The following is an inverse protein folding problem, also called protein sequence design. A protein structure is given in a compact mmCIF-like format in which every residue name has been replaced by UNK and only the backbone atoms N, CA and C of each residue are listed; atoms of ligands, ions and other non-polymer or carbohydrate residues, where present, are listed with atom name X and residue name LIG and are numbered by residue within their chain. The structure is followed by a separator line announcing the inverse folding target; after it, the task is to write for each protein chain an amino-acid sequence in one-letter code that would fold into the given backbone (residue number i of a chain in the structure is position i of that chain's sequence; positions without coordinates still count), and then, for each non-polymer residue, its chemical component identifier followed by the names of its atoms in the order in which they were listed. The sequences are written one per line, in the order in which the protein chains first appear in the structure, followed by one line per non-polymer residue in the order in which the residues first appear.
data_IF_976544961471
#
_entry.id   IF_976544961471
#
_cell.length_a   1.000
_cell.length_b   1.000
_cell.length_c   1.000
_cell.angle_alpha   90.00
_cell.angle_beta   90.00
_cell.angle_gamma   90.00
#
_symmetry.space_group_name_H-M   'P 1'
#
loop_
_entity.id
_entity.type
_entity.pdbx_description
1 polymer ?
#
# COMPACT_ATOMS: atom_id res chain seq x y z
N UNK A 1 1.31 -24.76 -16.67
CA UNK A 1 1.85 -23.57 -16.62
C UNK A 1 1.19 -22.76 -15.81
N UNK A 2 2.02 -22.57 -14.52
CA UNK A 2 1.93 -22.59 -13.28
C UNK A 2 2.73 -21.08 -12.78
N UNK A 3 1.46 -20.38 -12.70
CA UNK A 3 2.31 -18.70 -12.41
C UNK A 3 2.17 -18.24 -11.17
N UNK A 4 3.81 -18.86 -10.86
CA UNK A 4 4.45 -18.59 -9.21
C UNK A 4 3.66 -17.04 -8.63
N UNK A 5 2.78 -16.88 -7.62
CA UNK A 5 2.54 -15.66 -6.93
C UNK A 5 3.87 -14.98 -6.93
N UNK A 6 3.82 -13.77 -7.59
CA UNK A 6 5.24 -13.03 -7.52
C UNK A 6 5.28 -12.25 -6.50
N UNK A 7 6.00 -12.72 -5.62
CA UNK A 7 5.98 -12.34 -4.18
C UNK A 7 7.89 -11.70 -4.37
N UNK A 8 7.58 -10.51 -4.61
CA UNK A 8 8.53 -9.52 -4.87
C UNK A 8 9.13 -9.32 -3.31
N UNK A 9 10.52 -9.82 -3.42
CA UNK A 9 10.82 -9.45 -1.77
C UNK A 9 10.88 -8.23 -1.27
N UNK A 10 10.37 -8.00 -0.62
CA UNK A 10 10.22 -6.72 0.34
C UNK A 10 11.56 -6.33 1.41
N UNK A 11 12.36 -6.31 0.68
CA UNK A 11 13.76 -6.36 1.56
C UNK A 11 14.37 -5.11 1.76
N UNK A 12 14.33 -4.57 0.97
CA UNK A 12 14.27 -3.27 0.74
C UNK A 12 14.32 -1.65 1.27
N UNK A 13 13.00 -1.80 1.81
CA UNK A 13 12.39 -1.08 2.52
C UNK A 13 11.81 -1.40 3.75
N UNK A 14 11.73 -1.48 5.44
CA UNK A 14 10.92 -1.87 6.46
C UNK A 14 9.79 -1.00 6.02
N UNK A 15 8.89 -1.47 6.21
CA UNK A 15 7.50 -0.78 5.47
C UNK A 15 6.98 -0.25 7.14
N UNK A 16 7.57 -0.50 7.84
CA UNK A 16 7.67 0.16 9.42
C UNK A 16 8.23 1.91 9.12
N UNK A 17 8.99 1.97 8.32
CA UNK A 17 9.87 3.72 7.94
C UNK A 17 9.17 4.37 7.05
N UNK A 18 7.69 3.99 6.91
CA UNK A 18 6.86 5.03 5.76
C UNK A 18 6.69 5.73 7.30
N UNK A 19 7.31 6.32 7.80
CA UNK A 19 6.46 7.16 8.73
C UNK A 19 6.04 8.86 8.33
N UNK A 20 6.75 9.03 7.16
CA UNK A 20 7.23 10.58 6.48
C UNK A 20 6.66 10.66 5.43
N UNK A 21 5.84 9.49 5.06
CA UNK A 21 4.72 9.63 3.61
C UNK A 21 3.78 10.13 3.48
N UNK A 22 3.15 11.04 2.80
CA UNK A 22 1.72 11.29 2.85
C UNK A 22 0.41 10.83 2.86
N UNK A 23 -0.06 10.07 3.86
CA UNK A 23 -1.56 9.04 4.18
C UNK A 23 -2.23 10.01 3.81
N UNK A 24 -2.99 9.48 3.12
CA UNK A 24 -4.92 9.97 3.21
C UNK A 24 -5.42 8.68 3.45
N UNK A 25 -6.15 9.14 3.75
CA UNK A 25 -7.55 8.12 4.77
C UNK A 25 -8.22 8.87 3.67
N UNK A 26 -9.06 7.38 3.20
CA UNK A 26 -10.63 7.75 2.75
C UNK A 26 -11.83 8.38 2.84
N UNK A 27 -11.96 8.84 2.45
CA UNK A 27 -13.71 9.59 3.14
C UNK A 27 -14.59 8.56 3.30
N UNK A 28 -14.72 7.32 2.87
CA UNK A 28 -15.43 6.31 3.06
C UNK A 28 -14.96 5.42 4.33
N UNK A 29 -14.13 5.88 4.79
CA UNK A 29 -13.53 5.39 6.46
C UNK A 29 -14.00 5.93 7.83
N UNK A 30 -15.63 6.11 7.67
CA UNK A 30 -16.61 6.95 8.26
C UNK A 30 -16.95 6.21 9.35
N UNK A 31 -16.89 4.69 9.47
CA UNK A 31 -17.78 3.66 10.84
C UNK A 31 -17.45 2.21 10.86
N UNK A 32 -16.98 1.74 9.79
CA UNK A 32 -16.99 0.27 10.05
C UNK A 32 -15.62 -0.13 9.92
N UNK A 33 -15.00 -0.10 11.03
CA UNK A 33 -13.75 -0.74 10.78
C UNK A 33 -12.91 -1.28 9.72
N UNK A 34 -12.99 -1.29 8.73
CA UNK A 34 -12.67 -1.48 7.74
C UNK A 34 -11.77 -0.04 6.82
N UNK A 35 -10.91 0.57 8.03
CA UNK A 35 -10.36 1.59 7.24
C UNK A 35 -9.05 1.52 6.96
N UNK A 36 -8.82 1.77 5.70
CA UNK A 36 -7.60 2.14 4.79
C UNK A 36 -6.69 3.54 4.77
N UNK A 37 -5.34 3.87 4.95
CA UNK A 37 -4.64 5.00 3.94
C UNK A 37 -4.01 4.49 3.04
N UNK A 38 -3.86 5.40 2.52
CA UNK A 38 -2.96 5.33 1.07
C UNK A 38 -1.94 6.26 0.90
N UNK A 39 -0.61 6.39 0.60
CA UNK A 39 0.52 7.06 0.02
C UNK A 39 1.04 6.61 -0.97
N UNK A 40 0.94 7.68 -2.10
CA UNK A 40 1.46 7.66 -2.74
C UNK A 40 3.61 8.32 -2.55
N UNK A 41 4.09 7.07 -3.23
CA UNK A 41 5.44 7.58 -2.38
C UNK A 41 6.60 8.13 -3.65
N UNK A 42 7.37 9.35 -3.24
CA UNK A 42 7.47 9.97 -4.24
C UNK A 42 8.76 10.27 -4.30
N UNK A 43 9.56 9.53 -3.32
CA UNK A 43 10.93 9.74 -2.78
C UNK A 43 11.61 8.38 -2.63
N UNK A 44 12.85 8.39 -2.28
CA UNK A 44 13.59 7.18 -1.16
C UNK A 44 13.41 6.02 -2.68
N UNK A 45 14.02 5.02 -1.87
CA UNK A 45 13.78 3.48 -2.40
C UNK A 45 12.76 2.72 -2.65
N UNK A 46 11.32 3.76 -2.35
CA UNK A 46 10.26 3.23 -3.00
C UNK A 46 9.47 4.15 -3.59
N UNK A 47 10.20 5.16 -4.59
CA UNK A 47 9.88 6.04 -5.22
C UNK A 47 9.01 5.45 -6.45
N UNK A 48 7.48 5.96 -6.41
CA UNK A 48 6.80 5.58 -7.48
C UNK A 48 5.68 4.35 -7.15
N UNK A 49 6.06 4.00 -6.25
CA UNK A 49 5.10 2.81 -5.46
C UNK A 49 3.65 3.67 -4.93
N UNK A 50 2.87 2.97 -4.64
CA UNK A 50 1.47 2.90 -3.82
C UNK A 50 1.73 2.03 -2.43
N UNK A 51 1.77 3.28 -1.57
CA UNK A 51 1.67 2.30 0.20
C UNK A 51 0.16 2.34 0.38
N UNK A 52 -0.20 0.95 0.83
CA UNK A 52 -1.48 1.00 1.68
C UNK A 52 -1.27 0.40 3.18
N UNK A 53 -2.00 0.59 4.18
CA UNK A 53 -2.05 0.30 5.48
C UNK A 53 -3.17 0.41 6.34
N UNK A 54 -3.69 -0.31 7.29
CA UNK A 54 -4.44 -0.54 8.34
C UNK A 54 -4.56 0.92 8.37
N UNK A 55 -5.66 1.91 8.74
CA UNK A 55 -5.51 3.18 9.63
C UNK A 55 -5.54 2.64 11.09
N UNK A 56 -5.65 2.01 11.88
CA UNK A 56 -5.79 1.32 13.39
C UNK A 56 -4.37 0.69 13.65
N UNK A 57 -3.71 0.48 12.72
CA UNK A 57 -2.53 -0.07 12.76
C UNK A 57 -1.26 0.85 12.24
N UNK A 58 -1.32 1.96 12.60
CA UNK A 58 -0.41 3.38 12.02
C UNK A 58 1.21 2.96 11.77
N UNK A 59 2.00 1.87 13.12
CA UNK A 59 2.97 1.65 13.25
C UNK A 59 3.37 0.03 12.61
N UNK A 60 2.20 -0.52 12.26
CA UNK A 60 2.44 -1.95 11.40
C UNK A 60 2.77 -1.93 10.08
N UNK A 61 3.22 -2.86 9.16
CA UNK A 61 3.47 -2.90 8.09
C UNK A 61 2.59 -2.24 7.41
N UNK A 62 2.95 -1.63 6.09
CA UNK A 62 2.29 -1.31 5.21
C UNK A 62 2.85 -2.14 3.73
N UNK A 63 1.78 -2.21 2.82
CA UNK A 63 2.27 -2.84 1.74
C UNK A 63 2.20 -1.95 0.22
N UNK A 64 3.48 -2.48 -0.05
CA UNK A 64 3.70 -1.82 -1.43
C UNK A 64 3.00 -2.03 -2.86
N UNK A 65 2.51 -1.42 -3.48
CA UNK A 65 1.77 -1.58 -4.68
C UNK A 65 2.74 -1.20 -5.96
N UNK A 66 3.23 -1.78 -7.11
CA UNK A 66 3.39 -0.93 -8.15
C UNK A 66 2.27 -0.50 -8.79
N UNK A 67 2.30 1.01 -10.10
CA UNK A 67 0.67 0.97 -10.05
C UNK A 67 0.24 0.26 -11.14
N UNK A 68 0.79 -0.36 -11.92
CA UNK A 68 -0.09 -1.97 -12.42
C UNK A 68 -0.84 -2.67 -11.74
N UNK A 69 0.02 -2.51 -10.64
CA UNK A 69 -0.55 -3.96 -9.96
C UNK A 69 -1.84 -3.39 -8.89
N UNK A 70 -1.72 -1.93 -8.83
CA UNK A 70 -2.89 -1.31 -8.34
C UNK A 70 -4.35 -1.46 -9.17
N UNK A 71 -4.02 -0.89 -10.22
CA UNK A 71 -4.92 -0.54 -11.67
C UNK A 71 -5.48 -2.16 -11.48
N UNK A 72 -4.63 -3.24 -11.53
CA UNK A 72 -5.07 -4.61 -11.79
C UNK A 72 -6.08 -4.76 -11.05
N UNK A 73 -5.80 -4.77 -9.31
CA UNK A 73 -6.65 -4.84 -8.31
C UNK A 73 -7.88 -3.72 -8.35
N UNK A 74 -7.77 -3.22 -8.90
CA UNK A 74 -9.43 -2.07 -8.71
C UNK A 74 -9.90 -2.36 -9.93
N UNK A 75 -9.37 -2.94 -10.86
CA UNK A 75 -10.15 -3.36 -12.06
C UNK A 75 -11.18 -5.03 -12.06
N UNK A 76 -10.68 -5.85 -10.97
CA UNK A 76 -10.76 -6.90 -10.27
C UNK A 76 -12.27 -7.00 -9.19
N UNK A 77 -12.39 -4.93 -8.92
CA UNK A 77 -13.19 -5.35 -7.77
C UNK A 77 -14.28 -4.61 -8.62
N UNK A 78 -14.77 -4.02 -10.19
CA UNK A 78 -15.85 -3.89 -10.46
C UNK A 78 -16.56 -4.91 -11.19
#
# INVERSE_FOLDING_TARGET
MSALPRYVPSAAVPSTSLHDAPWRRSSRSTGMNNCVETAPLHRGPAAGLLAVRDSKRTAGPALLFSPSAWEGFLNSLR
#
